data_IF_871290574747
#
_entry.id   IF_871290574747
#
_cell.length_a   1.000
_cell.length_b   1.000
_cell.length_c   1.000
_cell.angle_alpha   90.00
_cell.angle_beta   90.00
_cell.angle_gamma   90.00
#
_symmetry.space_group_name_H-M   'P 1'
#
loop_
_entity.id
_entity.type
_entity.pdbx_description
1 polymer ?
#
# COMPACT_ATOMS: atom_id res chain seq x y z
N UNK A 1 -48.08 2.80 -3.98
CA UNK A 1 -47.09 2.08 -4.55
C UNK A 1 -46.03 3.18 -5.94
N UNK A 2 -44.61 3.27 -5.87
CA UNK A 2 -43.86 2.45 -5.60
C UNK A 2 -42.28 3.88 -4.70
N UNK A 3 -41.95 2.91 -3.80
CA UNK A 3 -41.14 3.17 -3.06
C UNK A 3 -40.14 2.52 -3.33
N UNK A 4 -38.56 3.13 -2.97
CA UNK A 4 -37.24 2.57 -2.76
C UNK A 4 -36.58 2.28 -4.10
N UNK A 5 -35.25 2.75 -4.14
CA UNK A 5 -34.26 2.41 -3.69
C UNK A 5 -33.15 3.44 -5.22
N UNK A 6 -32.52 4.91 -4.34
CA UNK A 6 -31.74 5.67 -5.11
C UNK A 6 -30.64 4.85 -4.31
N UNK A 7 -29.74 3.77 -4.56
CA UNK A 7 -28.46 3.13 -4.46
C UNK A 7 -27.89 4.63 -3.86
N UNK A 8 -26.94 4.97 -2.99
CA UNK A 8 -25.99 6.13 -2.57
C UNK A 8 -24.67 5.04 -3.36
N UNK A 9 -24.72 5.58 -4.66
CA UNK A 9 -23.30 5.43 -5.92
C UNK A 9 -21.94 6.32 -4.84
N UNK A 10 -21.55 5.77 -3.77
CA UNK A 10 -20.34 6.06 -3.15
C UNK A 10 -19.20 6.08 -4.31
N UNK A 11 -19.23 7.46 -4.69
CA UNK A 11 -18.30 7.66 -6.00
C UNK A 11 -16.81 7.47 -5.45
N UNK A 12 -16.44 6.64 -6.03
CA UNK A 12 -14.97 5.73 -5.24
C UNK A 12 -14.12 6.87 -6.44
N UNK A 13 -13.53 7.93 -5.58
CA UNK A 13 -12.92 8.79 -6.24
C UNK A 13 -11.44 7.71 -6.68
N UNK A 14 -11.60 7.17 -7.75
CA UNK A 14 -10.25 6.79 -8.53
C UNK A 14 -8.90 7.27 -8.67
N UNK A 15 -8.70 8.04 -7.56
CA UNK A 15 -7.26 8.91 -7.65
C UNK A 15 -6.31 7.98 -7.39
N UNK A 16 -5.23 7.81 -8.98
CA UNK A 16 -3.93 7.47 -8.70
C UNK A 16 -3.31 8.48 -7.39
N UNK A 17 -2.28 7.30 -6.73
CA UNK A 17 -1.57 7.85 -5.73
C UNK A 17 -0.12 7.28 -5.86
N UNK A 18 0.34 8.59 -5.79
CA UNK A 18 2.09 8.48 -5.80
C UNK A 18 2.80 8.38 -4.72
N UNK A 19 3.72 7.01 -4.45
CA UNK A 19 4.34 6.29 -3.83
C UNK A 19 6.26 7.14 -4.14
N UNK A 20 6.88 7.65 -2.74
CA UNK A 20 8.41 7.88 -3.00
C UNK A 20 8.70 6.30 -2.52
N UNK A 21 9.34 5.75 -3.30
CA UNK A 21 10.51 4.80 -2.53
C UNK A 21 11.91 5.11 -2.81
N UNK A 22 12.77 4.89 -1.99
CA UNK A 22 14.37 5.17 -1.94
C UNK A 22 14.70 4.36 -3.35
N UNK A 23 14.22 2.55 -3.22
CA UNK A 23 15.15 1.95 -4.19
C UNK A 23 14.42 2.19 -5.66
N UNK A 24 13.09 2.04 -5.87
CA UNK A 24 12.52 1.89 -7.30
C UNK A 24 12.30 3.28 -7.69
N UNK A 25 12.36 4.56 -6.68
CA UNK A 25 11.89 5.65 -7.42
C UNK A 25 10.28 6.18 -6.81
N UNK A 26 9.80 7.01 -7.98
CA UNK A 26 8.53 7.40 -8.00
C UNK A 26 7.37 5.94 -8.36
N UNK A 27 6.63 5.51 -7.43
CA UNK A 27 5.74 4.72 -8.07
C UNK A 27 4.18 4.79 -7.98
N UNK A 28 3.88 4.75 -8.90
CA UNK A 28 2.29 4.66 -9.30
C UNK A 28 1.08 3.77 -8.68
N UNK A 29 -0.01 3.72 -8.09
CA UNK A 29 -0.51 2.91 -7.84
C UNK A 29 -2.30 3.14 -7.71
N UNK A 30 -2.37 2.22 -8.78
CA UNK A 30 -3.57 1.96 -9.41
C UNK A 30 -4.90 2.00 -7.65
N UNK A 31 -5.86 2.88 -8.05
CA UNK A 31 -6.66 2.95 -6.78
C UNK A 31 -7.73 2.16 -6.41
N UNK A 32 -7.46 0.37 -6.87
CA UNK A 32 -7.82 -0.56 -6.27
C UNK A 32 -6.42 -1.64 -5.12
N UNK A 33 -5.10 -0.84 -6.01
CA UNK A 33 -4.09 -1.68 -4.55
C UNK A 33 -4.46 -0.41 -3.46
N UNK A 34 -4.54 0.84 -3.68
CA UNK A 34 -4.82 1.78 -2.77
C UNK A 34 -5.73 1.03 -1.15
N UNK A 35 -6.91 0.90 -1.99
CA UNK A 35 -7.56 0.57 -0.97
C UNK A 35 -7.42 -0.99 -0.16
N UNK A 36 -6.79 -2.02 -0.78
CA UNK A 36 -6.20 -3.15 -0.13
C UNK A 36 -4.80 -2.51 1.08
N UNK A 37 -3.98 -1.45 0.45
CA UNK A 37 -3.11 -0.98 1.30
C UNK A 37 -3.73 -0.20 2.68
N UNK A 38 -4.77 0.64 1.88
CA UNK A 38 -5.55 1.17 3.49
C UNK A 38 -6.26 0.30 4.32
N UNK A 39 -5.98 -1.35 4.15
CA UNK A 39 -6.95 -2.20 5.03
C UNK A 39 -5.96 -2.22 6.84
N UNK A 40 -6.20 -2.81 7.18
CA UNK A 40 -5.65 -2.89 9.29
C UNK A 40 -4.92 -3.84 8.55
N UNK A 41 -5.11 -5.19 7.60
CA UNK A 41 -4.73 -6.00 8.00
C UNK A 41 -2.87 -6.12 6.73
N UNK A 42 -3.38 -4.76 5.96
CA UNK A 42 -1.84 -4.60 5.50
C UNK A 42 -1.15 -3.36 6.10
N UNK A 43 -2.01 -2.28 6.59
CA UNK A 43 -0.93 -1.65 7.57
C UNK A 43 -0.50 -2.39 8.34
N UNK A 44 -0.95 -3.29 8.95
CA UNK A 44 0.18 -4.01 10.01
C UNK A 44 1.64 -4.49 9.84
N UNK A 45 1.92 -4.36 8.62
CA UNK A 45 3.45 -4.86 8.06
C UNK A 45 4.22 -3.66 8.36
N UNK A 46 3.81 -2.53 8.48
CA UNK A 46 4.74 -1.51 9.08
C UNK A 46 5.13 -1.46 10.76
N UNK A 47 4.85 -2.72 10.97
CA UNK A 47 5.12 -2.73 12.23
C UNK A 47 6.07 -4.37 12.32
N UNK A 48 6.32 -5.24 11.19
CA UNK A 48 7.03 -6.12 10.98
C UNK A 48 8.37 -5.67 10.17
N UNK A 49 9.18 -5.69 10.89
CA UNK A 49 10.78 -5.48 10.55
C UNK A 49 10.92 -6.52 9.57
N UNK A 50 11.82 -6.45 8.16
CA UNK A 50 11.62 -7.10 7.41
C UNK A 50 12.84 -8.24 7.62
N UNK A 51 13.97 -7.58 8.51
CA UNK A 51 15.09 -8.56 8.87
C UNK A 51 15.42 -8.47 10.15
N UNK A 52 14.12 -8.60 11.29
CA UNK A 52 13.94 -9.16 12.46
C UNK A 52 14.51 -8.52 13.44
N UNK A 53 15.71 -9.46 14.02
CA UNK A 53 16.72 -9.20 15.03
C UNK A 53 17.66 -9.05 14.66
N UNK A 54 17.87 -9.19 13.31
CA UNK A 54 19.11 -7.97 12.54
C UNK A 54 19.37 -6.72 12.40
N UNK A 55 17.97 -5.69 12.91
CA UNK A 55 17.80 -4.61 13.56
C UNK A 55 18.60 -4.00 14.68
N UNK A 56 18.65 -5.07 15.93
CA UNK A 56 19.33 -4.86 16.87
C UNK A 56 21.10 -4.55 16.58
N UNK A 57 21.93 -5.44 15.60
CA UNK A 57 22.81 -5.68 15.44
C UNK A 57 23.39 -3.99 13.96
N UNK A 58 22.35 -4.26 13.12
CA UNK A 58 22.63 -3.38 11.99
C UNK A 58 21.42 -1.96 12.16
N UNK A 59 21.53 -0.37 12.50
CA UNK A 59 20.96 0.00 12.95
C UNK A 59 20.13 0.68 11.62
N UNK A 60 20.85 0.26 10.14
CA UNK A 60 20.70 0.33 9.09
C UNK A 60 19.40 -0.08 8.45
N UNK A 61 19.26 -1.11 9.38
CA UNK A 61 18.44 -2.56 8.81
C UNK A 61 16.68 -2.38 9.39
N UNK A 62 16.56 -0.49 9.25
CA UNK A 62 14.99 -0.44 9.97
C UNK A 62 13.80 -0.70 9.01
N UNK A 63 14.13 -1.11 7.88
CA UNK A 63 12.85 -1.36 6.67
C UNK A 63 12.15 -2.52 7.29
N UNK A 64 10.47 -2.06 7.43
CA UNK A 64 9.39 -2.76 7.66
C UNK A 64 9.30 -3.81 6.33
N UNK A 65 8.47 -4.84 6.08
CA UNK A 65 7.46 -5.64 5.18
C UNK A 65 6.80 -4.97 4.33
N UNK A 66 6.34 -3.29 4.90
CA UNK A 66 4.99 -2.79 3.91
C UNK A 66 5.60 -1.73 3.18
N UNK A 67 7.09 -1.51 2.75
CA UNK A 67 7.51 -0.50 1.82
C UNK A 67 8.44 -1.77 0.91
N UNK A 68 8.40 -2.57 1.53
CA UNK A 68 8.86 -3.93 0.27
C UNK A 68 7.55 -4.66 -0.27
N UNK A 69 6.78 -4.91 0.02
CA UNK A 69 5.79 -4.79 -0.42
C UNK A 69 4.98 -3.71 -1.48
N UNK A 70 4.98 -2.62 -1.26
CA UNK A 70 4.60 -1.28 -1.97
C UNK A 70 6.13 -1.74 -3.22
N UNK A 71 7.60 -2.00 -3.07
CA UNK A 71 8.06 -1.77 -4.62
C UNK A 71 7.69 -3.13 -5.12
N UNK A 72 7.45 -3.99 -4.62
CA UNK A 72 7.20 -5.27 -5.46
C UNK A 72 5.95 -5.15 -6.49
N UNK A 73 4.78 -4.25 -6.06
CA UNK A 73 3.55 -4.09 -6.49
C UNK A 73 3.96 -2.90 -7.51
N UNK A 74 4.84 -2.09 -7.27
CA UNK A 74 5.08 -0.88 -8.38
C UNK A 74 6.06 -1.47 -9.52
N UNK A 75 6.91 -2.71 -8.83
CA UNK A 75 7.73 -3.14 -9.99
C UNK A 75 6.87 -4.28 -11.26
N UNK A 76 5.59 -4.65 -10.48
CA UNK A 76 4.79 -5.36 -11.26
C UNK A 76 3.65 -4.33 -12.39
N UNK A 77 3.48 -3.60 -11.81
CA UNK A 77 3.22 -2.52 -12.57
C UNK A 77 3.42 -1.81 -13.77
N UNK A 78 4.51 -1.78 -13.82
CA UNK A 78 5.61 -1.21 -14.88
C UNK A 78 5.84 -2.12 -15.79
N UNK A 79 5.27 -2.95 -15.90
CA UNK A 79 5.02 -4.02 -16.73
C UNK A 79 3.84 -4.43 -17.50
#
# INVERSE_FOLDING_TARGET
MSDSSETPQTKLKMDHKVFNDPIHGTVELHPLLIKIIDTPQFQRLRNIKQLGGAYFVYPGASHNRFEHSIGYVGMVSDK
#
